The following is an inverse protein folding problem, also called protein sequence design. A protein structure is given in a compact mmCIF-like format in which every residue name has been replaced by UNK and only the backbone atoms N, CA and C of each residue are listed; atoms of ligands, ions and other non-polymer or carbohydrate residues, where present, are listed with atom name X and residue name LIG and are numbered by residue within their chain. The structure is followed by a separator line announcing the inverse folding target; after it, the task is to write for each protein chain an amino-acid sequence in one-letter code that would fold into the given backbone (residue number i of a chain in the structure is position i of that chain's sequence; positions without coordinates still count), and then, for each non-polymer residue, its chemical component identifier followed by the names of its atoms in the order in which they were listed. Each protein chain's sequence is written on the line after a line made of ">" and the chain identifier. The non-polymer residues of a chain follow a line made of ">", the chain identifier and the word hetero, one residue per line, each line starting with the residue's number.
data_IF_568584660102
#
_entry.id   IF_568584660102
#
_cell.length_a   1.000
_cell.length_b   1.000
_cell.length_c   1.000
_cell.angle_alpha   90.00
_cell.angle_beta   90.00
_cell.angle_gamma   90.00
#
_symmetry.space_group_name_H-M   'P 1'
#
loop_
_entity.id
_entity.type
_entity.pdbx_description
1 polymer ?
#
# COMPACT_ATOMS: atom_id res chain seq x y z
N UNK A 1 -21.79 0.01 19.73
CA UNK A 1 -20.73 0.83 18.87
C UNK A 1 -21.19 -0.02 17.87
N UNK A 2 -20.71 0.61 16.10
CA UNK A 2 -20.64 0.14 15.06
C UNK A 2 -18.88 -0.23 14.73
N UNK A 3 -18.75 -1.60 15.10
CA UNK A 3 -17.00 -1.85 14.76
C UNK A 3 -17.14 -1.94 13.42
N UNK A 4 -16.58 -0.94 12.80
CA UNK A 4 -16.15 -0.54 11.58
C UNK A 4 -15.11 -1.53 11.17
N UNK A 5 -15.33 -2.60 10.20
CA UNK A 5 -14.10 -3.78 9.82
C UNK A 5 -13.18 -2.73 9.08
N UNK A 6 -11.90 -3.25 10.14
CA UNK A 6 -10.17 -2.92 9.60
C UNK A 6 -10.22 -3.22 8.53
N UNK A 7 -9.36 -2.56 7.50
CA UNK A 7 -9.29 -2.16 6.02
C UNK A 7 -8.87 -3.74 5.88
N UNK A 8 -7.64 -4.12 6.39
CA UNK A 8 -7.38 -5.89 6.51
C UNK A 8 -7.80 -6.97 6.48
N UNK A 9 -9.14 -6.97 6.86
CA UNK A 9 -10.43 -7.91 6.91
C UNK A 9 -11.08 -7.52 5.93
N UNK A 10 -11.10 -6.63 5.14
CA UNK A 10 -12.34 -6.18 3.93
C UNK A 10 -11.28 -7.48 2.68
N UNK A 11 -12.46 -8.13 1.86
CA UNK A 11 -11.45 -8.65 1.19
C UNK A 11 -11.22 -8.27 -0.27
N UNK A 12 -11.52 -6.93 -0.17
CA UNK A 12 -11.72 -5.90 -1.34
C UNK A 12 -11.61 -4.38 -0.93
N UNK A 13 -10.81 -3.92 -1.62
CA UNK A 13 -10.39 -2.64 -1.24
C UNK A 13 -10.75 -1.58 -2.79
N UNK A 14 -11.51 0.04 -2.05
CA UNK A 14 -11.79 0.92 -3.44
C UNK A 14 -10.49 0.82 -3.64
N UNK A 15 -9.91 1.57 -4.73
CA UNK A 15 -8.42 2.02 -5.33
C UNK A 15 -7.79 3.06 -4.78
N UNK A 16 -8.95 4.39 -4.44
CA UNK A 16 -8.52 5.19 -3.60
C UNK A 16 -7.86 4.96 -2.27
N UNK A 17 -8.69 3.99 -1.74
CA UNK A 17 -8.31 3.82 -0.64
C UNK A 17 -7.06 2.93 -0.13
N UNK A 18 -6.82 1.91 -0.88
CA UNK A 18 -4.95 1.57 -0.82
C UNK A 18 -4.38 2.51 -1.52
N UNK A 19 -4.77 3.15 -2.75
CA UNK A 19 -3.59 3.86 -2.89
C UNK A 19 -3.37 4.80 -1.55
N UNK A 20 -4.21 5.58 -1.18
CA UNK A 20 -4.28 6.29 0.28
C UNK A 20 -3.46 5.11 1.46
N UNK A 21 -3.54 4.05 1.62
CA UNK A 21 -3.05 3.07 2.36
C UNK A 21 -1.68 3.11 1.96
N UNK A 22 -1.10 3.23 1.02
CA UNK A 22 -0.20 3.01 0.30
C UNK A 22 0.82 4.58 0.41
N UNK A 23 -0.13 5.98 0.49
CA UNK A 23 0.99 7.07 0.35
C UNK A 23 1.21 7.62 -0.96
N UNK A 24 0.62 6.19 -1.95
CA UNK A 24 1.07 6.58 -3.43
C UNK A 24 0.08 7.24 -4.54
N UNK A 25 0.27 7.41 -5.92
CA UNK A 25 -0.81 7.96 -6.63
C UNK A 25 -1.45 6.95 -7.54
N UNK A 26 -2.78 7.19 -7.84
CA UNK A 26 -3.35 5.94 -8.68
C UNK A 26 -3.14 5.47 -9.96
N UNK A 27 -1.86 6.42 -10.72
CA UNK A 27 -1.26 5.41 -11.71
C UNK A 27 0.17 4.94 -10.97
N UNK A 28 0.38 5.33 -9.72
CA UNK A 28 0.96 4.61 -8.90
C UNK A 28 0.95 3.14 -8.82
N UNK A 29 -0.24 2.87 -7.94
CA UNK A 29 -0.96 1.75 -8.03
C UNK A 29 -1.28 0.64 -9.59
N UNK A 30 -1.60 1.76 -10.66
CA UNK A 30 -1.82 0.84 -12.08
C UNK A 30 -0.11 0.71 -12.56
N UNK A 31 0.55 0.81 -12.14
CA UNK A 31 2.00 0.83 -12.07
C UNK A 31 2.59 -0.47 -11.85
N UNK A 32 2.16 -0.76 -10.06
CA UNK A 32 2.17 -1.96 -9.30
C UNK A 32 2.03 -3.27 -10.33
N UNK A 33 0.55 -2.61 -10.90
CA UNK A 33 -0.13 -4.26 -11.37
C UNK A 33 0.20 -4.48 -12.62
N UNK A 34 0.92 -3.27 -13.25
CA UNK A 34 1.38 -3.89 -14.69
C UNK A 34 2.85 -4.71 -14.95
N UNK A 35 4.00 -4.36 -13.21
CA UNK A 35 4.32 -5.25 -12.47
C UNK A 35 4.35 -6.60 -12.20
N UNK A 36 2.97 -6.91 -11.85
CA UNK A 36 2.38 -8.03 -11.32
C UNK A 36 2.55 -7.95 -9.14
N UNK A 37 3.30 -6.62 -9.14
CA UNK A 37 2.95 -6.48 -7.82
C UNK A 37 1.94 -6.47 -7.14
N UNK A 38 0.45 -6.24 -7.87
CA UNK A 38 -1.10 -6.26 -7.15
C UNK A 38 -1.89 -6.54 -8.29
N UNK A 39 -2.72 -7.39 -7.41
CA UNK A 39 -4.64 -7.92 -8.29
C UNK A 39 -5.27 -7.01 -8.24
N UNK A 40 -5.57 -6.63 -9.66
CA UNK A 40 -6.97 -5.14 -9.17
C UNK A 40 -8.15 -6.19 -9.85
N UNK A 41 -9.38 -6.21 -9.85
CA UNK A 41 -10.08 -6.93 -10.64
C UNK A 41 -11.63 -5.66 -10.69
N UNK A 42 -12.69 -6.27 -11.14
CA UNK A 42 -13.81 -5.39 -11.19
C UNK A 42 -15.09 -5.52 -10.67
N UNK A 43 -16.00 -5.52 -9.81
CA UNK A 43 -16.63 -5.61 -8.99
C UNK A 43 -17.92 -4.51 -9.65
N UNK A 44 -18.97 -4.54 -10.21
CA UNK A 44 -20.09 -3.55 -10.43
C UNK A 44 -19.32 -2.67 -11.24
N UNK A 45 -18.54 -2.61 -11.99
CA UNK A 45 -18.18 -1.71 -13.21
C UNK A 45 -17.02 -0.87 -12.69
N UNK A 46 -16.77 -0.84 -11.18
CA UNK A 46 -15.47 -0.48 -10.35
C UNK A 46 -14.28 -1.02 -10.25
N UNK A 47 -13.32 -0.88 -10.58
CA UNK A 47 -11.96 -1.25 -10.04
C UNK A 47 -11.55 -1.44 -8.94
N UNK A 48 -11.51 -2.52 -8.31
CA UNK A 48 -11.17 -2.48 -6.79
C UNK A 48 -9.56 -3.29 -6.87
N UNK A 49 -8.50 -3.47 -5.49
CA UNK A 49 -7.79 -4.15 -5.53
C UNK A 49 -7.99 -5.41 -4.16
N UNK A 50 -7.19 -6.27 -4.54
CA UNK A 50 -7.29 -7.75 -4.04
C UNK A 50 -6.88 -7.50 -2.75
N UNK A 51 -7.42 -7.32 -1.16
CA UNK A 51 -6.75 -7.31 -0.14
C UNK A 51 -5.45 -7.99 0.52
N UNK A 52 -5.68 -9.18 -0.17
CA UNK A 52 -4.53 -10.25 0.03
C UNK A 52 -3.16 -10.02 -0.64
N UNK A 53 -3.32 -9.30 -1.94
CA UNK A 53 -2.32 -9.15 -3.00
C UNK A 53 -1.73 -7.76 -2.34
N UNK A 54 -2.44 -6.81 -1.55
CA UNK A 54 -1.48 -5.72 -1.18
C UNK A 54 -1.02 -6.12 0.14
N UNK A 55 -1.65 -6.89 0.68
CA UNK A 55 -0.59 -7.39 2.27
C UNK A 55 0.99 -8.37 1.60
N UNK A 56 0.02 -9.32 1.00
CA UNK A 56 1.58 -9.83 0.36
C UNK A 56 2.61 -8.64 -0.27
N UNK A 57 2.05 -7.44 -0.83
CA UNK A 57 2.91 -7.07 -1.35
C UNK A 57 3.75 -5.86 0.03
N UNK A 58 2.92 -5.41 0.68
CA UNK A 58 3.49 -4.92 1.89
C UNK A 58 4.93 -6.41 2.88
N UNK A 59 3.92 -7.50 3.09
CA UNK A 59 4.74 -7.95 3.82
C UNK A 59 6.79 -8.70 2.70
N UNK A 60 6.32 -8.21 1.34
CA UNK A 60 7.64 -8.66 0.50
C UNK A 60 8.32 -7.23 0.57
N UNK A 61 8.13 -6.49 1.35
CA UNK A 61 8.89 -5.29 1.22
C UNK A 61 9.75 -5.28 2.30
N UNK A 62 11.49 -5.02 2.44
CA UNK A 62 12.11 -5.13 3.25
C UNK A 62 12.14 -3.55 4.15
N UNK A 63 12.15 -3.60 5.45
CA UNK A 63 12.10 -2.27 6.37
C UNK A 63 13.33 -1.37 5.68
N UNK A 64 12.92 -0.42 5.32
CA UNK A 64 13.72 0.94 5.30
C UNK A 64 14.55 1.01 6.62
N UNK A 65 15.83 0.74 6.67
CA UNK A 65 16.19 0.89 7.49
C UNK A 65 17.55 2.30 6.96
N UNK A 66 18.06 3.00 8.12
CA UNK A 66 18.64 4.28 7.84
C UNK A 66 20.01 3.58 8.02
N UNK A 67 20.58 2.81 7.07
CA UNK A 67 22.47 2.54 7.23
C UNK A 67 22.96 4.11 6.94
N UNK A 68 23.05 4.64 8.36
CA UNK A 68 23.79 5.78 8.41
C UNK A 68 23.26 6.76 9.32
N UNK A 69 24.07 6.26 10.89
CA UNK A 69 23.21 7.32 11.68
C UNK A 69 23.83 8.70 11.54
N UNK A 70 22.90 9.47 11.22
CA UNK A 70 23.59 11.06 10.66
C UNK A 70 25.03 11.41 12.32
N UNK A 71 25.92 11.52 11.59
CA UNK A 71 27.16 12.20 11.82
C UNK A 71 26.64 13.68 12.87
N UNK A 72 27.00 12.89 14.02
CA UNK A 72 26.17 13.54 15.34
C UNK A 72 26.58 15.10 15.06
N UNK A 73 27.52 15.75 14.15
CA UNK A 73 27.85 16.49 13.99
C UNK A 73 27.06 17.53 13.00
N UNK A 74 25.89 16.72 12.36
CA UNK A 74 25.26 17.81 11.30
C UNK A 74 23.93 18.48 11.96
N UNK A 75 23.51 17.82 13.63
CA UNK A 75 22.36 18.45 14.43
C UNK A 75 22.93 19.43 15.36
N UNK A 76 23.98 20.03 15.10
CA UNK A 76 24.44 21.52 15.58
C UNK A 76 25.23 22.80 14.47
N UNK A 77 24.63 22.91 13.43
CA UNK A 77 24.80 24.09 13.49
C UNK A 77 23.44 25.38 12.57
#
# INVERSE_FOLDING_TARGET
>A
MKTAIHWSQRPLLPLDVAAGLLGISRSGMYRLVHKGDLVFTKVGGRTVVRTKSLQDYLESREDWSPVGEPDAKAVRA
#
